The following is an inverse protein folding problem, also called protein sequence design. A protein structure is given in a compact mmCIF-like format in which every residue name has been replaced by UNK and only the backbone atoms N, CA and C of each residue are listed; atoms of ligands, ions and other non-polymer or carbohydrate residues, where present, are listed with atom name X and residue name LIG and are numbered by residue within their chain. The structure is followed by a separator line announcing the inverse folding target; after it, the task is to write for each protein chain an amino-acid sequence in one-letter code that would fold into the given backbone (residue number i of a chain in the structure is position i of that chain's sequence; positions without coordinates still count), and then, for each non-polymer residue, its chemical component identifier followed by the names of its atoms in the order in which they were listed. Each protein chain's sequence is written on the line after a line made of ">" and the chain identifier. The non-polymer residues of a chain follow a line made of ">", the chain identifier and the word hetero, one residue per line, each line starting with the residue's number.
data_IF_534196027204
#
_entry.id   IF_534196027204
#
_cell.length_a   1.000
_cell.length_b   1.000
_cell.length_c   1.000
_cell.angle_alpha   90.00
_cell.angle_beta   90.00
_cell.angle_gamma   90.00
#
_symmetry.space_group_name_H-M   'P 1'
#
loop_
_entity.id
_entity.type
_entity.pdbx_description
1 polymer ?
#
# COMPACT_ATOMS: atom_id res chain seq x y z
N UNK A 1 36.26 55.20 -1.06
CA UNK A 1 35.25 55.40 0.33
C UNK A 1 33.93 55.51 0.60
N UNK A 2 33.01 54.60 -0.48
CA UNK A 2 31.65 55.00 -0.02
C UNK A 2 30.98 53.27 -0.09
N UNK A 3 31.10 52.51 0.54
CA UNK A 3 31.05 50.96 0.95
C UNK A 3 30.98 50.48 1.75
N UNK A 4 31.27 51.15 3.17
CA UNK A 4 31.09 50.95 4.36
C UNK A 4 30.44 51.01 5.25
N UNK A 5 29.43 51.78 5.16
CA UNK A 5 28.14 52.58 5.70
C UNK A 5 26.55 51.89 5.31
N UNK A 6 26.35 50.85 4.66
CA UNK A 6 25.32 49.76 4.73
C UNK A 6 25.44 48.84 5.62
N UNK A 7 26.50 48.07 6.12
CA UNK A 7 26.11 47.15 7.26
C UNK A 7 25.88 47.24 8.29
N UNK A 8 25.61 48.59 9.02
CA UNK A 8 25.19 48.83 10.08
C UNK A 8 23.51 48.82 10.31
N UNK A 9 22.74 48.97 9.50
CA UNK A 9 21.36 48.96 9.60
C UNK A 9 20.36 47.80 10.03
N UNK A 10 21.14 46.45 9.63
CA UNK A 10 20.37 46.00 9.51
C UNK A 10 20.49 44.71 10.64
N UNK A 11 21.28 45.23 11.68
CA UNK A 11 21.28 44.58 13.25
C UNK A 11 20.82 44.99 14.31
N UNK A 12 19.74 46.10 14.22
CA UNK A 12 19.35 46.24 15.25
C UNK A 12 17.92 46.27 14.99
N UNK A 13 16.90 45.62 14.50
CA UNK A 13 15.68 45.01 14.30
C UNK A 13 15.08 43.63 14.89
N UNK A 14 16.60 42.55 15.34
CA UNK A 14 16.28 41.47 15.56
C UNK A 14 16.03 41.23 17.32
N UNK A 15 16.60 42.63 18.25
CA UNK A 15 16.15 42.27 19.46
C UNK A 15 15.28 42.52 20.07
N UNK A 16 14.19 42.49 20.04
CA UNK A 16 12.89 42.54 20.44
C UNK A 16 11.37 41.72 20.60
N UNK A 17 12.23 40.72 20.48
CA UNK A 17 10.94 39.24 20.89
C UNK A 17 11.17 38.32 21.45
N UNK A 18 11.75 38.50 22.98
CA UNK A 18 12.24 37.77 23.77
C UNK A 18 11.79 37.82 25.38
N UNK A 19 10.55 38.27 25.53
CA UNK A 19 10.11 38.39 26.83
C UNK A 19 8.83 37.65 26.97
N UNK A 20 8.55 36.54 27.05
CA UNK A 20 7.28 36.48 27.95
C UNK A 20 7.49 34.65 28.02
N UNK A 21 8.26 34.30 29.09
CA UNK A 21 8.29 33.26 29.79
C UNK A 21 8.41 33.04 31.45
N UNK A 22 7.25 33.44 31.66
CA UNK A 22 6.83 32.75 33.37
C UNK A 22 7.13 30.86 33.78
N UNK A 23 8.06 30.77 34.15
CA UNK A 23 8.22 29.60 35.68
C UNK A 23 6.97 28.66 35.43
N UNK A 24 6.79 27.70 35.23
CA UNK A 24 6.42 26.49 35.93
C UNK A 24 6.55 25.34 35.64
N UNK A 25 7.06 24.20 36.47
CA UNK A 25 7.66 22.63 36.02
C UNK A 25 6.23 21.94 35.96
N UNK A 26 6.14 20.86 35.03
CA UNK A 26 5.34 19.56 34.54
C UNK A 26 5.84 19.31 33.93
N UNK A 27 6.16 17.56 34.19
CA UNK A 27 6.14 16.21 33.26
C UNK A 27 5.31 16.79 31.75
N UNK A 28 6.05 16.02 30.69
CA UNK A 28 5.90 15.71 29.85
C UNK A 28 4.37 15.04 29.45
N UNK A 29 3.53 14.65 28.73
CA UNK A 29 2.79 14.07 27.86
C UNK A 29 2.75 14.83 26.60
N UNK A 30 3.06 13.88 25.78
CA UNK A 30 2.77 14.57 24.44
C UNK A 30 1.58 14.16 24.31
N UNK A 31 0.25 14.92 24.49
CA UNK A 31 -0.89 14.49 23.68
C UNK A 31 -1.09 15.55 22.93
N UNK A 32 -0.74 14.96 21.40
CA UNK A 32 -1.50 15.59 20.37
C UNK A 32 -2.36 16.25 20.66
N UNK A 33 -2.39 17.62 20.56
CA UNK A 33 -3.46 18.70 20.85
C UNK A 33 -4.00 19.27 18.87
N UNK A 34 -4.89 17.90 18.74
CA UNK A 34 -5.93 17.78 17.54
C UNK A 34 -6.69 19.36 17.78
N UNK A 35 -6.58 20.54 17.31
CA UNK A 35 -7.49 21.39 17.38
C UNK A 35 -8.71 20.93 16.60
N UNK A 36 -10.07 20.74 17.08
CA UNK A 36 -10.68 20.17 16.77
C UNK A 36 -11.44 21.60 16.13
N UNK A 37 -11.65 22.09 14.97
CA UNK A 37 -12.23 23.69 14.10
C UNK A 37 -13.69 22.73 13.81
N UNK A 38 -13.93 21.43 13.71
CA UNK A 38 -14.50 20.61 13.31
C UNK A 38 -14.84 20.60 11.63
N UNK A 39 -13.56 20.72 11.19
CA UNK A 39 -13.12 20.69 9.62
C UNK A 39 -13.03 19.15 9.83
N UNK A 40 -13.33 18.18 8.47
CA UNK A 40 -12.86 16.68 8.15
C UNK A 40 -11.46 16.93 8.59
N UNK A 41 -10.40 16.06 8.67
CA UNK A 41 -9.52 15.60 8.68
C UNK A 41 -9.13 14.93 7.00
N UNK A 42 -8.35 15.25 6.11
CA UNK A 42 -7.62 14.50 5.07
C UNK A 42 -6.65 13.40 5.21
N UNK A 43 -7.36 12.54 4.62
CA UNK A 43 -6.48 11.25 4.72
C UNK A 43 -6.28 10.78 3.16
N UNK A 44 -4.69 10.70 2.76
CA UNK A 44 -4.16 10.73 1.44
C UNK A 44 -4.05 9.05 1.18
N UNK A 45 -4.50 8.98 0.43
CA UNK A 45 -4.56 7.26 0.22
C UNK A 45 -3.46 6.93 -1.71
N UNK A 46 -2.79 5.85 -1.71
CA UNK A 46 -1.93 5.54 -3.04
C UNK A 46 -2.35 4.48 -2.93
N UNK A 47 -3.35 3.78 -4.43
CA UNK A 47 -3.84 2.49 -4.86
C UNK A 47 -3.38 2.06 -5.75
N UNK A 48 -3.41 1.04 -6.20
CA UNK A 48 -2.95 0.45 -7.53
C UNK A 48 -4.47 0.85 -8.21
N UNK A 49 -4.24 1.17 -9.68
CA UNK A 49 -5.61 1.51 -10.56
C UNK A 49 -6.43 0.35 -10.83
N UNK A 50 -7.61 0.51 -11.15
CA UNK A 50 -8.35 -0.14 -11.53
C UNK A 50 -9.44 -0.65 -10.62
N UNK A 51 -9.87 -1.79 -11.24
CA UNK A 51 -10.83 -2.28 -10.27
C UNK A 51 -10.58 -2.43 -8.68
N UNK A 52 -9.54 -2.73 -8.34
CA UNK A 52 -8.32 -2.62 -6.98
C UNK A 52 -8.88 -1.30 -6.52
N UNK A 53 -8.56 -0.32 -6.95
CA UNK A 53 -9.10 1.02 -6.72
C UNK A 53 -10.85 1.58 -6.18
N UNK A 54 -11.43 1.21 -7.21
CA UNK A 54 -12.58 1.09 -7.52
C UNK A 54 -13.98 1.08 -6.62
N UNK A 55 -13.11 -0.39 -6.07
CA UNK A 55 -14.08 -1.18 -4.16
C UNK A 55 -13.61 -0.36 -3.36
N UNK A 56 -12.62 -0.04 -3.13
CA UNK A 56 -12.35 0.90 -2.17
C UNK A 56 -12.79 2.34 -2.33
N UNK A 57 -12.83 3.01 -3.61
CA UNK A 57 -13.56 4.58 -3.83
C UNK A 57 -15.14 4.25 -3.54
N UNK A 58 -15.76 3.04 -3.91
CA UNK A 58 -17.01 2.70 -3.56
C UNK A 58 -17.37 2.60 -2.20
N UNK A 59 -16.61 2.31 -1.51
CA UNK A 59 -16.80 2.66 0.33
C UNK A 59 -16.65 3.76 1.41
N UNK A 60 -15.57 4.82 0.36
CA UNK A 60 -15.31 6.04 1.20
C UNK A 60 -16.60 6.97 1.52
N UNK A 61 -17.36 6.88 0.30
CA UNK A 61 -18.59 8.17 0.98
C UNK A 61 -18.57 7.83 2.26
N UNK A 62 -19.32 6.57 2.74
CA UNK A 62 -19.89 5.92 3.96
C UNK A 62 -18.58 6.12 5.20
N UNK A 63 -17.65 6.02 4.72
CA UNK A 63 -16.35 6.09 5.52
C UNK A 63 -16.21 7.38 6.17
N UNK A 64 -16.17 8.35 5.32
CA UNK A 64 -15.80 9.53 4.94
C UNK A 64 -16.92 10.62 6.22
N UNK A 65 -18.07 9.91 5.86
CA UNK A 65 -18.98 10.01 6.82
C UNK A 65 -19.31 9.89 7.90
N UNK A 66 -19.01 8.68 8.42
CA UNK A 66 -18.84 8.04 9.63
C UNK A 66 -17.60 8.45 10.48
N UNK A 67 -16.55 9.27 10.00
CA UNK A 67 -15.52 9.11 10.41
C UNK A 67 -14.98 11.04 10.55
N UNK A 68 -15.93 11.60 9.93
CA UNK A 68 -15.63 13.13 9.50
C UNK A 68 -13.97 13.31 8.91
N UNK A 69 -13.79 12.56 7.91
CA UNK A 69 -12.53 12.68 6.94
C UNK A 69 -12.85 12.79 6.01
N UNK A 70 -11.87 12.99 5.02
CA UNK A 70 -12.00 13.50 3.41
C UNK A 70 -10.86 12.61 2.75
N UNK A 71 -11.37 11.37 2.16
CA UNK A 71 -9.68 10.90 1.52
C UNK A 71 -9.66 11.17 0.36
N UNK A 72 -8.45 11.44 -0.20
CA UNK A 72 -7.86 11.87 -1.58
C UNK A 72 -6.76 10.54 -1.68
N UNK A 73 -7.63 10.21 -2.97
CA UNK A 73 -6.98 8.99 -3.90
C UNK A 73 -5.85 8.98 -4.41
N UNK A 74 -5.02 8.68 -4.73
CA UNK A 74 -3.87 9.05 -5.95
C UNK A 74 -3.65 7.53 -6.20
N UNK A 75 -4.13 6.97 -7.99
CA UNK A 75 -4.16 6.14 -8.14
C UNK A 75 -2.91 5.91 -9.56
N UNK A 76 -2.18 4.43 -9.44
CA UNK A 76 -0.74 4.45 -9.92
C UNK A 76 -0.61 2.70 -10.54
N UNK A 77 -0.24 2.37 -11.65
CA UNK A 77 0.25 1.08 -11.97
C UNK A 77 1.36 0.70 -11.17
N UNK A 78 1.06 -0.71 -11.45
CA UNK A 78 1.73 -1.22 -9.55
C UNK A 78 3.22 -1.35 -9.78
N UNK A 79 4.13 -1.08 -11.07
CA UNK A 79 5.57 -0.40 -10.87
C UNK A 79 5.52 1.11 -10.28
N UNK A 80 4.81 1.94 -10.34
CA UNK A 80 4.96 3.68 -10.03
C UNK A 80 4.13 3.63 -8.69
N UNK A 81 3.27 2.42 -8.09
CA UNK A 81 2.99 2.49 -7.01
C UNK A 81 4.01 2.16 -5.99
N UNK A 82 4.57 1.04 -5.94
CA UNK A 82 6.10 1.17 -5.18
C UNK A 82 6.87 1.84 -5.78
N UNK A 83 7.09 2.62 -6.77
CA UNK A 83 8.22 3.40 -6.82
C UNK A 83 8.15 4.93 -6.09
N UNK A 84 6.55 5.29 -5.74
CA UNK A 84 6.01 6.70 -5.19
C UNK A 84 6.02 6.24 -3.62
N UNK A 85 5.61 5.16 -3.20
CA UNK A 85 5.75 4.61 -1.81
C UNK A 85 7.51 4.67 -1.38
N UNK A 86 7.90 4.30 -1.80
CA UNK A 86 9.62 3.65 -1.98
C UNK A 86 10.31 5.43 -2.11
N UNK A 87 9.98 6.16 -2.68
CA UNK A 87 10.81 7.23 -3.15
C UNK A 87 10.32 8.54 -1.64
N UNK A 88 8.98 8.20 -1.48
CA UNK A 88 8.11 8.91 -0.66
C UNK A 88 8.83 8.67 0.99
N UNK A 89 9.30 7.45 1.32
CA UNK A 89 9.78 7.40 2.34
C UNK A 89 11.48 7.35 2.15
N UNK A 90 12.26 7.29 1.41
CA UNK A 90 13.23 7.60 1.50
C UNK A 90 13.31 9.04 1.48
N UNK A 91 12.83 9.86 1.08
CA UNK A 91 12.57 11.35 0.89
C UNK A 91 11.98 12.12 2.51
N UNK A 92 11.19 10.84 3.31
CA UNK A 92 11.16 11.15 4.18
C UNK A 92 9.40 11.99 4.48
N UNK A 93 8.91 12.01 3.57
CA UNK A 93 7.63 13.32 3.34
C UNK A 93 6.57 12.69 3.80
N UNK A 94 5.99 11.31 4.39
CA UNK A 94 4.98 10.93 4.68
C UNK A 94 4.13 11.88 4.10
N UNK A 95 3.92 11.54 2.17
CA UNK A 95 3.21 12.41 1.62
C UNK A 95 1.46 11.26 1.70
N UNK A 96 1.47 9.80 2.06
CA UNK A 96 0.35 9.01 2.12
C UNK A 96 -0.10 8.19 3.49
N UNK A 97 -1.13 8.75 3.96
CA UNK A 97 -1.38 8.06 5.28
C UNK A 97 -1.92 6.48 4.74
N UNK A 98 -1.92 6.05 4.10
CA UNK A 98 -2.66 4.58 3.38
C UNK A 98 -1.74 4.47 2.23
N UNK A 99 -1.41 2.86 1.99
CA UNK A 99 -0.94 2.71 0.72
C UNK A 99 -1.20 1.18 0.86
N UNK A 100 -1.57 1.23 -0.78
CA UNK A 100 -2.14 -0.37 -1.65
C UNK A 100 -0.60 -0.62 -1.61
N UNK A 101 -0.48 -2.05 -1.13
CA UNK A 101 1.24 -2.92 -0.40
C UNK A 101 1.05 -4.19 -1.44
N UNK A 102 1.93 -4.67 -1.94
CA UNK A 102 1.77 -6.24 -3.07
C UNK A 102 2.64 -6.65 -1.91
N UNK A 103 1.96 -7.71 -1.87
CA UNK A 103 2.84 -8.95 -0.25
C UNK A 103 4.35 -9.39 -0.27
N UNK A 104 4.41 -8.93 -1.84
CA UNK A 104 5.73 -9.27 -2.20
C UNK A 104 6.66 -8.13 -1.85
N UNK A 105 6.35 -7.09 -1.88
CA UNK A 105 7.30 -6.22 -1.11
C UNK A 105 7.56 -6.03 0.53
N UNK A 106 6.61 -6.71 1.15
CA UNK A 106 6.43 -6.68 2.53
C UNK A 106 7.37 -6.64 3.40
N UNK A 107 8.11 -7.56 2.92
CA UNK A 107 9.82 -8.10 3.91
C UNK A 107 10.29 -6.82 3.39
N UNK A 108 10.86 -6.18 2.27
CA UNK A 108 11.82 -5.19 2.00
C UNK A 108 10.84 -3.49 2.50
N UNK A 109 10.08 -3.35 2.51
CA UNK A 109 9.50 -2.44 2.90
C UNK A 109 9.49 -2.02 4.89
N UNK A 110 9.25 -3.18 5.31
CA UNK A 110 9.16 -3.43 7.08
C UNK A 110 11.00 -3.27 7.13
N UNK A 111 11.83 -4.25 6.72
CA UNK A 111 13.47 -3.71 6.78
C UNK A 111 13.44 -2.73 6.53
N UNK A 112 13.06 -1.43 5.70
CA UNK A 112 13.32 -0.48 5.18
C UNK A 112 12.49 0.73 6.28
N UNK A 113 11.64 0.19 7.43
CA UNK A 113 10.86 0.94 8.10
C UNK A 113 9.74 2.37 7.02
N UNK A 114 9.17 1.58 6.46
CA UNK A 114 7.88 2.04 5.22
C UNK A 114 6.98 1.66 5.77
N UNK A 115 6.69 0.98 6.47
CA UNK A 115 5.41 0.28 6.64
C UNK A 115 5.35 0.21 8.59
N UNK A 116 4.54 1.21 8.69
CA UNK A 116 3.90 1.28 10.74
C UNK A 116 3.54 -0.28 11.06
N UNK A 117 4.23 -0.74 12.14
CA UNK A 117 3.58 -1.71 12.36
C UNK A 117 2.06 -1.95 13.59
N UNK A 118 1.22 -2.36 12.84
CA UNK A 118 -0.14 -2.26 12.82
C UNK A 118 -0.51 -2.93 14.28
N UNK A 119 0.32 -4.00 14.71
CA UNK A 119 -0.01 -4.72 15.81
C UNK A 119 0.55 -3.50 17.03
N UNK A 120 1.44 -2.42 17.17
CA UNK A 120 1.63 -1.15 17.52
C UNK A 120 0.47 -0.15 17.84
N UNK A 121 -0.29 -0.29 16.70
CA UNK A 121 -1.51 0.66 17.11
C UNK A 121 -2.86 -0.25 16.99
N UNK A 122 -2.62 -1.30 17.64
CA UNK A 122 -3.36 -2.13 18.23
C UNK A 122 -5.01 -2.74 17.34
N UNK A 123 -4.25 -3.10 15.96
CA UNK A 123 -4.59 -3.68 14.88
C UNK A 123 -4.23 -5.37 15.15
N UNK A 124 -5.30 -6.27 15.23
CA UNK A 124 -5.52 -7.41 14.95
C UNK A 124 -6.35 -7.56 13.98
N UNK A 125 -5.81 -9.03 13.01
CA UNK A 125 -6.42 -9.65 11.72
C UNK A 125 -7.59 -10.59 12.49
N UNK A 126 -8.72 -10.45 11.72
CA UNK A 126 -10.13 -11.10 11.91
C UNK A 126 -9.60 -12.77 11.75
N UNK A 127 -10.30 -13.27 13.02
CA UNK A 127 -10.02 -14.90 12.62
C UNK A 127 -10.72 -15.44 11.40
N UNK A 128 -11.43 -14.79 11.06
CA UNK A 128 -11.96 -15.31 9.83
C UNK A 128 -11.82 -15.24 8.32
N UNK A 129 -10.58 -14.64 8.49
CA UNK A 129 -9.47 -14.68 6.89
C UNK A 129 -8.87 -15.69 6.70
N UNK A 130 -8.90 -16.02 5.37
CA UNK A 130 -8.24 -17.48 5.37
C UNK A 130 -6.88 -17.46 5.54
N UNK A 131 -6.47 -18.33 6.40
CA UNK A 131 -5.06 -18.37 6.62
C UNK A 131 -3.81 -18.31 5.46
N UNK A 132 -4.44 -18.77 4.82
CA UNK A 132 -3.26 -18.22 3.35
C UNK A 132 -3.24 -17.20 3.15
N UNK A 133 -4.29 -16.09 3.23
CA UNK A 133 -4.40 -14.95 2.74
C UNK A 133 -3.03 -13.72 4.11
N UNK A 134 -3.45 -14.48 5.19
CA UNK A 134 -3.18 -13.34 6.61
C UNK A 134 -1.11 -14.04 6.80
N UNK A 135 -0.59 -14.70 6.16
CA UNK A 135 0.67 -15.81 6.64
C UNK A 135 1.69 -14.64 5.81
N UNK A 136 1.17 -13.61 4.47
CA UNK A 136 1.97 -12.83 4.33
C UNK A 136 1.93 -11.31 5.17
N UNK A 137 1.10 -10.93 5.70
CA UNK A 137 0.82 -9.57 6.92
C UNK A 137 1.75 -9.88 8.35
N UNK A 138 2.49 -10.71 8.15
CA UNK A 138 3.22 -10.65 9.50
C UNK A 138 4.84 -10.81 9.00
N UNK A 139 5.61 -10.26 9.89
CA UNK A 139 6.89 -10.42 10.25
C UNK A 139 7.00 -10.41 11.65
N UNK A 140 7.61 -11.87 11.85
CA UNK A 140 7.85 -12.27 13.03
C UNK A 140 6.15 -12.73 13.94
N UNK A 141 5.81 -11.83 14.93
CA UNK A 141 4.62 -11.82 15.68
C UNK A 141 3.75 -10.62 15.43
N UNK A 142 4.04 -9.68 14.64
CA UNK A 142 3.89 -8.22 14.30
C UNK A 142 3.06 -8.29 13.21
N UNK A 143 1.88 -7.52 13.21
CA UNK A 143 1.21 -6.90 12.15
C UNK A 143 1.22 -5.84 11.09
N UNK A 144 1.57 -6.06 9.82
CA UNK A 144 2.36 -4.87 9.15
C UNK A 144 1.18 -5.10 7.89
N UNK A 145 0.15 -5.64 7.17
CA UNK A 145 -0.71 -5.53 6.41
C UNK A 145 -2.14 -6.08 6.90
N UNK A 146 -2.99 -5.23 6.77
CA UNK A 146 -4.07 -5.73 6.55
C UNK A 146 -4.75 -6.38 5.02
N UNK A 147 -4.85 -7.45 4.95
CA UNK A 147 -5.16 -7.99 3.74
C UNK A 147 -6.59 -7.74 3.32
N UNK A 148 -6.20 -6.89 1.79
CA UNK A 148 -7.26 -6.69 1.19
C UNK A 148 -7.91 -7.69 0.26
N UNK A 149 -7.54 -8.06 -0.61
CA UNK A 149 -7.61 -9.51 -1.67
C UNK A 149 -6.80 -10.67 -1.68
N UNK A 150 -6.99 -11.54 -2.06
CA UNK A 150 -6.07 -12.77 -2.23
C UNK A 150 -5.99 -13.24 -3.61
N UNK A 151 -5.00 -13.51 -4.47
CA UNK A 151 -5.02 -13.94 -5.51
C UNK A 151 -4.88 -15.36 -6.03
N UNK A 152 -4.97 -16.14 -6.58
CA UNK A 152 -4.84 -17.43 -6.98
C UNK A 152 -4.09 -17.69 -8.31
N UNK A 153 -3.11 -18.76 -8.32
CA UNK A 153 -2.62 -18.78 -9.51
C UNK A 153 -3.43 -20.02 -9.74
N UNK A 154 -3.81 -20.00 -11.15
CA UNK A 154 -4.59 -21.06 -11.77
C UNK A 154 -4.59 -21.53 -12.92
N UNK A 155 -4.58 -23.00 -13.35
CA UNK A 155 -4.64 -23.73 -14.70
C UNK A 155 -5.98 -23.97 -15.01
N UNK A 156 -6.02 -22.93 -16.53
CA UNK A 156 -7.48 -23.07 -17.15
C UNK A 156 -7.24 -24.03 -18.38
N UNK A 157 -7.91 -24.73 -18.53
CA UNK A 157 -7.85 -25.74 -19.45
C UNK A 157 -9.14 -25.55 -20.19
N UNK A 158 -8.76 -25.27 -21.85
CA UNK A 158 -9.83 -25.40 -22.81
C UNK A 158 -10.37 -27.22 -23.01
N UNK A 159 -11.49 -27.12 -22.90
CA UNK A 159 -12.30 -28.33 -22.59
C UNK A 159 -12.21 -28.94 -24.10
N UNK A 160 -12.25 -28.54 -25.56
CA UNK A 160 -12.06 -29.40 -26.74
C UNK A 160 -11.23 -29.21 -27.15
N UNK A 161 -9.71 -28.45 -26.70
CA UNK A 161 -8.25 -29.24 -27.14
C UNK A 161 -7.67 -30.61 -26.01
N UNK A 162 -8.41 -30.37 -24.98
CA UNK A 162 -7.88 -31.87 -23.62
C UNK A 162 -8.81 -32.82 -24.45
N UNK A 163 -9.98 -32.59 -25.10
CA UNK A 163 -10.69 -33.85 -25.64
C UNK A 163 -9.97 -34.36 -26.32
N UNK A 164 -9.46 -33.11 -27.77
CA UNK A 164 -9.03 -33.61 -28.66
C UNK A 164 -7.30 -34.13 -28.56
N UNK A 165 -6.73 -34.24 -27.32
CA UNK A 165 -5.64 -34.48 -27.04
C UNK A 165 -6.04 -36.42 -26.37
N UNK A 166 -7.11 -36.61 -25.82
CA UNK A 166 -7.51 -37.83 -26.07
C UNK A 166 -7.48 -37.95 -24.05
N UNK A 167 -7.90 -36.82 -23.51
CA UNK A 167 -7.68 -36.38 -21.53
C UNK A 167 -9.21 -36.13 -21.52
N UNK A 168 -9.21 -35.88 -20.46
CA UNK A 168 -10.61 -35.43 -19.49
C UNK A 168 -9.83 -33.69 -18.56
N UNK A 169 -10.50 -33.21 -18.52
CA UNK A 169 -9.78 -32.44 -16.82
C UNK A 169 -9.76 -32.98 -15.64
N UNK A 170 -10.42 -33.94 -15.36
CA UNK A 170 -10.05 -35.38 -14.37
C UNK A 170 -9.03 -36.26 -14.56
N UNK A 171 -8.50 -36.15 -15.76
CA UNK A 171 -7.17 -36.96 -16.25
C UNK A 171 -6.11 -36.68 -16.30
N UNK A 172 -5.79 -35.05 -16.33
CA UNK A 172 -4.53 -34.29 -16.09
C UNK A 172 -4.20 -34.16 -14.45
N UNK A 173 -3.54 -35.00 -14.53
CA UNK A 173 -2.64 -35.26 -13.06
C UNK A 173 -1.36 -34.51 -12.78
N UNK A 174 -0.72 -34.34 -14.03
CA UNK A 174 0.65 -33.96 -13.97
C UNK A 174 1.40 -32.67 -15.13
N UNK A 175 2.11 -32.52 -15.05
CA UNK A 175 2.75 -31.16 -16.08
C UNK A 175 3.04 -32.13 -17.56
N UNK A 176 3.01 -33.66 -17.62
CA UNK A 176 3.87 -33.71 -18.80
C UNK A 176 2.20 -33.90 -19.25
N UNK A 177 1.20 -34.22 -18.64
CA UNK A 177 -0.40 -34.46 -19.64
C UNK A 177 -0.60 -33.12 -20.29
N UNK A 178 -0.55 -32.03 -19.36
CA UNK A 178 -0.25 -30.72 -19.74
C UNK A 178 0.56 -30.54 -20.88
N UNK A 179 1.64 -30.83 -21.02
CA UNK A 179 2.47 -30.95 -22.41
C UNK A 179 1.96 -31.75 -23.53
N UNK A 180 1.39 -33.19 -23.54
CA UNK A 180 0.66 -33.75 -24.34
C UNK A 180 -0.29 -33.08 -25.15
N UNK A 181 -1.25 -32.51 -23.59
CA UNK A 181 -2.21 -31.70 -24.51
C UNK A 181 -1.76 -30.45 -25.30
N UNK A 182 -0.83 -29.64 -24.83
CA UNK A 182 -0.32 -28.42 -25.28
C UNK A 182 0.46 -28.72 -26.85
N UNK A 183 1.05 -30.17 -27.02
CA UNK A 183 1.95 -30.53 -28.46
C UNK A 183 0.05 -31.02 -29.42
N UNK A 184 -0.48 -31.49 -28.64
CA UNK A 184 -1.71 -32.14 -29.78
C UNK A 184 -2.14 -30.64 -30.25
N UNK A 185 -2.68 -29.73 -29.37
CA UNK A 185 -3.15 -28.26 -29.74
C UNK A 185 -2.43 -27.69 -30.78
N UNK A 186 -0.99 -27.90 -30.86
CA UNK A 186 0.51 -27.07 -31.75
C UNK A 186 -0.36 -28.16 -32.73
N UNK A 187 0.08 -29.58 -32.83
CA UNK A 187 -0.07 -30.08 -33.97
C UNK A 187 -1.24 -29.87 -34.54
N UNK A 188 -2.69 -29.32 -33.99
CA UNK A 188 -3.62 -29.27 -34.79
C UNK A 188 -3.92 -27.34 -34.79
N UNK A 189 -2.50 -26.75 -35.06
CA UNK A 189 -2.37 -25.47 -35.83
C UNK A 189 -2.70 -24.08 -34.43
N UNK A 190 -3.68 -24.80 -33.52
CA UNK A 190 -3.60 -23.98 -32.29
C UNK A 190 -2.26 -23.40 -31.14
N UNK A 191 -2.52 -22.48 -30.65
CA UNK A 191 -1.49 -22.13 -29.54
C UNK A 191 -2.36 -23.26 -28.11
N UNK A 192 -0.97 -24.03 -28.07
CA UNK A 192 -0.96 -24.71 -26.43
C UNK A 192 -0.90 -24.44 -25.32
N UNK A 193 -0.27 -23.07 -25.18
CA UNK A 193 -0.26 -22.43 -24.09
C UNK A 193 -0.13 -21.37 -23.86
N UNK A 194 -0.81 -20.58 -23.07
CA UNK A 194 -0.77 -19.14 -22.93
C UNK A 194 -0.65 -18.87 -21.49
N UNK A 195 0.72 -18.19 -21.72
CA UNK A 195 0.81 -17.25 -19.70
C UNK A 195 0.94 -16.09 -20.20
N UNK A 196 0.73 -15.30 -18.63
CA UNK A 196 0.58 -13.95 -18.52
C UNK A 196 2.21 -13.47 -18.17
N UNK A 197 2.75 -12.84 -18.84
CA UNK A 197 4.18 -12.73 -18.66
C UNK A 197 4.51 -11.11 -18.03
#
# INVERSE_FOLDING_TARGET
>A
MKRRLLAGALAATMALSMTACGSGGGSSDTQGSGSSDGSPTTLNLILRAGAYADVIKECLPKFEEEHNVKCEVQELSESDLYSGIALDAINQKGSYDLCMVDGSWMAEFTENGVLANLSDLGYELDDDIIPATTSICYVGDDVYLAPYYGNVTVLMLNKENVKAAGYTADTIESLDDVLAVCEKAKADGKKGFIYRG
#
